data_IF_034363076675
#
_entry.id   IF_034363076675
#
_cell.length_a   1.000
_cell.length_b   1.000
_cell.length_c   1.000
_cell.angle_alpha   90.00
_cell.angle_beta   90.00
_cell.angle_gamma   90.00
#
_symmetry.space_group_name_H-M   'P 1'
#
loop_
_entity.id
_entity.type
_entity.pdbx_description
1 polymer ?
#
# COMPACT_ATOMS: atom_id res chain seq x y z
N UNK A 1 -8.65 6.76 -8.17
CA UNK A 1 -7.62 6.68 -7.05
C UNK A 1 -7.41 5.37 -6.95
N UNK A 2 -6.79 4.42 -6.47
CA UNK A 2 -6.69 3.05 -5.81
C UNK A 2 -6.18 2.95 -4.41
N UNK A 3 -6.73 2.96 -3.81
CA UNK A 3 -6.41 2.55 -2.10
C UNK A 3 -6.49 1.24 -1.46
N UNK A 4 -5.55 0.71 -1.51
CA UNK A 4 -4.99 -1.02 -1.08
C UNK A 4 -5.66 -1.53 -1.93
N UNK A 5 -6.41 -1.38 -3.42
CA UNK A 5 -6.84 -2.24 -4.39
C UNK A 5 -5.61 -3.21 -4.78
N UNK A 6 -4.23 -2.61 -5.04
CA UNK A 6 -3.27 -3.00 -5.71
C UNK A 6 -2.43 -4.32 -5.08
N UNK A 7 -2.90 -4.00 -2.93
CA UNK A 7 -2.76 -5.39 -2.51
C UNK A 7 -3.12 -6.45 -2.68
N UNK A 8 -4.17 -6.60 -3.47
CA UNK A 8 -5.22 -7.95 -3.39
C UNK A 8 -4.76 -8.78 -4.48
N UNK A 9 -4.16 -8.29 -5.24
CA UNK A 9 -3.46 -8.95 -6.56
C UNK A 9 -2.82 -10.07 -6.32
N UNK A 10 -3.76 -11.36 -6.18
CA UNK A 10 -3.21 -12.82 -6.03
C UNK A 10 -1.99 -13.03 -6.87
N UNK A 11 -1.41 -12.45 -8.00
CA UNK A 11 -0.28 -12.76 -8.75
C UNK A 11 0.22 -11.71 -10.02
N UNK A 12 1.68 -11.72 -9.88
CA UNK A 12 2.19 -10.81 -10.66
C UNK A 12 1.57 -10.47 -12.15
N UNK A 13 0.72 -11.36 -12.61
CA UNK A 13 0.04 -11.48 -13.57
C UNK A 13 -1.63 -10.64 -13.70
N UNK A 14 -1.82 -11.01 -12.33
CA UNK A 14 -3.60 -10.33 -11.93
C UNK A 14 -2.89 -8.93 -11.70
N UNK A 15 -1.56 -8.35 -11.13
CA UNK A 15 -0.70 -7.17 -10.41
C UNK A 15 -1.13 -6.16 -12.14
N UNK A 16 -0.55 -6.97 -12.92
CA UNK A 16 -0.74 -6.47 -14.38
C UNK A 16 -1.81 -5.79 -15.31
N UNK A 17 -2.92 -6.80 -14.84
CA UNK A 17 -3.99 -6.71 -15.11
C UNK A 17 -4.55 -5.46 -14.54
N UNK A 18 -4.77 -5.51 -13.22
CA UNK A 18 -4.94 -4.28 -12.83
C UNK A 18 -4.33 -2.57 -13.26
N UNK A 19 -3.02 -2.68 -13.19
CA UNK A 19 -2.56 -1.30 -13.56
C UNK A 19 -2.75 -1.50 -15.03
N UNK A 20 -2.95 -2.25 -15.86
CA UNK A 20 -3.32 -1.89 -17.38
C UNK A 20 -4.70 -1.33 -17.29
N UNK A 21 -5.60 -1.81 -16.44
CA UNK A 21 -6.85 -1.59 -16.40
C UNK A 21 -6.66 0.50 -15.62
N UNK A 22 -5.86 0.50 -14.92
CA UNK A 22 -5.70 2.02 -14.58
C UNK A 22 -5.00 2.65 -15.64
N UNK A 23 -4.77 2.18 -16.54
CA UNK A 23 -3.57 2.69 -17.61
C UNK A 23 -5.17 3.16 -18.88
N UNK A 24 -5.59 2.30 -18.66
CA UNK A 24 -6.89 2.39 -19.68
C UNK A 24 -7.60 3.45 -19.03
N UNK A 25 -7.88 3.96 -18.12
CA UNK A 25 -8.76 4.45 -17.69
C UNK A 25 -8.32 5.99 -17.20
N UNK A 26 -7.10 6.29 -17.51
CA UNK A 26 -6.07 7.23 -17.71
C UNK A 26 -5.64 8.28 -18.98
N UNK A 27 -6.18 9.07 -19.36
CA UNK A 27 -6.11 9.92 -20.59
C UNK A 27 -4.27 10.29 -20.34
N UNK A 28 -3.64 10.82 -21.37
CA UNK A 28 -2.05 10.98 -21.52
C UNK A 28 -2.03 12.12 -20.34
N UNK A 29 -0.88 12.31 -19.64
CA UNK A 29 -0.71 12.77 -18.73
C UNK A 29 -1.56 12.79 -17.39
N UNK A 30 -2.71 12.14 -17.65
CA UNK A 30 -3.49 11.84 -15.98
C UNK A 30 -2.73 11.31 -15.00
N UNK A 31 -2.90 11.64 -13.85
CA UNK A 31 -2.87 11.22 -12.56
C UNK A 31 -3.21 9.81 -12.16
N UNK A 32 -1.91 8.99 -11.39
CA UNK A 32 -2.11 7.92 -10.88
C UNK A 32 -2.18 8.38 -8.88
N UNK A 33 -3.08 8.14 -8.26
CA UNK A 33 -3.25 8.51 -6.90
C UNK A 33 -3.71 7.28 -6.28
N UNK A 34 -2.65 6.66 -5.54
CA UNK A 34 -3.06 5.88 -4.56
C UNK A 34 -2.43 5.31 -3.17
N UNK A 35 -2.61 4.31 -2.57
CA UNK A 35 -2.30 4.11 -1.13
C UNK A 35 -1.94 2.16 -1.28
N UNK A 36 -1.21 1.92 -0.69
CA UNK A 36 0.02 0.77 -0.59
C UNK A 36 0.43 -0.05 0.47
N UNK A 37 0.59 -1.27 1.30
CA UNK A 37 1.10 -1.37 1.64
C UNK A 37 2.62 -1.40 1.97
N UNK A 38 3.75 -1.04 2.60
CA UNK A 38 5.29 -1.05 2.28
C UNK A 38 5.54 -2.62 2.98
N UNK A 39 6.91 -3.05 2.79
CA UNK A 39 7.35 -3.64 3.72
C UNK A 39 7.41 -3.72 5.30
N UNK A 40 7.12 -2.85 5.71
CA UNK A 40 7.13 -2.51 6.72
C UNK A 40 5.91 -3.01 7.51
N UNK A 41 4.91 -2.88 6.54
CA UNK A 41 3.35 -3.38 6.91
C UNK A 41 3.84 -5.37 7.29
N UNK A 42 4.48 -6.09 6.80
CA UNK A 42 4.99 -7.14 6.53
C UNK A 42 6.26 -7.74 7.84
N UNK A 43 6.70 -7.23 7.98
CA UNK A 43 7.80 -7.03 9.14
C UNK A 43 7.57 -6.49 10.05
N UNK A 44 6.91 -5.67 10.55
CA UNK A 44 6.98 -4.55 11.48
C UNK A 44 5.88 -4.99 12.84
N UNK A 45 5.86 -5.48 13.73
CA UNK A 45 5.13 -5.70 14.91
C UNK A 45 4.04 -4.45 15.41
N UNK A 46 4.66 -3.32 14.77
CA UNK A 46 3.68 -2.01 15.32
C UNK A 46 2.02 -2.05 15.12
N UNK A 47 1.53 -3.25 13.87
CA UNK A 47 0.79 -2.80 13.79
C UNK A 47 -0.73 -3.95 14.48
N UNK A 48 0.52 -5.23 15.47
CA UNK A 48 -0.53 -5.95 16.13
C UNK A 48 -1.25 -5.90 17.42
N UNK A 49 -0.94 -4.63 17.81
CA UNK A 49 -1.93 -4.19 19.04
C UNK A 49 -3.14 -3.50 18.31
N UNK A 50 -3.57 -2.48 17.07
CA UNK A 50 -4.44 -2.10 16.38
C UNK A 50 -4.76 -1.14 17.11
N UNK A 51 -3.61 0.09 17.31
CA UNK A 51 -3.61 1.16 17.68
C UNK A 51 -3.74 2.01 17.08
N UNK A 52 -3.97 1.95 15.61
CA UNK A 52 -4.21 2.64 14.36
C UNK A 52 -5.94 2.20 13.93
N UNK A 53 -6.60 1.39 14.37
CA UNK A 53 -7.40 1.10 14.07
C UNK A 53 -7.71 -0.41 12.68
N UNK A 54 -6.35 -1.26 12.62
CA UNK A 54 -5.82 -1.99 11.94
C UNK A 54 -5.07 -2.91 12.75
N UNK A 55 -5.22 -4.03 12.53
CA UNK A 55 -4.66 -4.94 13.18
C UNK A 55 -4.10 -5.86 11.44
N UNK A 56 -2.98 -6.28 11.73
CA UNK A 56 -2.24 -7.35 10.67
C UNK A 56 -2.21 -8.63 11.31
N UNK A 57 -2.24 -9.72 11.07
CA UNK A 57 -2.46 -11.22 11.44
C UNK A 57 -2.02 -11.71 10.67
N UNK A 58 -1.63 -13.19 11.14
CA UNK A 58 -1.25 -14.10 9.92
C UNK A 58 -0.31 -13.96 8.54
N UNK A 59 1.15 -13.05 9.35
CA UNK A 59 2.06 -12.49 8.10
C UNK A 59 2.81 -13.66 7.59
N UNK A 60 2.44 -14.41 6.82
CA UNK A 60 3.46 -15.78 6.06
C UNK A 60 4.55 -14.11 5.38
N UNK A 61 5.57 -15.48 5.50
CA UNK A 61 7.13 -15.17 4.95
C UNK A 61 7.07 -14.44 3.54
N UNK A 62 7.17 -13.37 3.27
CA UNK A 62 7.62 -12.77 1.78
C UNK A 62 7.98 -13.47 1.07
N UNK A 63 7.24 -13.85 -0.18
CA UNK A 63 8.43 -14.51 -0.73
C UNK A 63 8.40 -14.29 -2.49
N UNK A 64 9.19 -14.81 -3.36
CA UNK A 64 9.11 -14.11 -4.80
C UNK A 64 7.77 -14.01 -5.34
N UNK A 65 6.58 -14.66 -4.78
CA UNK A 65 5.60 -14.72 -5.35
C UNK A 65 4.42 -13.43 -4.98
N UNK A 66 5.26 -12.77 -3.98
CA UNK A 66 4.57 -11.87 -3.20
C UNK A 66 4.39 -12.37 -1.79
N UNK A 67 3.64 -11.68 -0.68
CA UNK A 67 3.22 -11.68 0.83
C UNK A 67 1.75 -11.69 0.75
N UNK A 68 1.43 -12.67 1.80
CA UNK A 68 -0.08 -12.64 2.53
C UNK A 68 0.01 -12.50 3.53
N UNK A 69 -1.10 -11.86 3.68
CA UNK A 69 -1.52 -11.84 5.36
C UNK A 69 -2.68 -11.62 5.73
N UNK A 70 -3.42 -11.19 6.65
CA UNK A 70 -4.90 -10.97 6.95
C UNK A 70 -4.89 -9.78 8.15
N UNK A 71 -5.92 -8.74 6.91
CA UNK A 71 -5.88 -7.73 7.69
C UNK A 71 -7.45 -7.56 8.75
N UNK A 72 -7.46 -7.15 9.98
CA UNK A 72 -9.01 -6.88 10.62
C UNK A 72 -8.85 -5.40 10.49
N UNK A 73 -10.04 -5.06 10.58
CA UNK A 73 -10.59 -4.08 11.40
C UNK A 73 -10.54 -3.81 12.74
N UNK A 74 -10.22 -2.55 13.18
CA UNK A 74 -10.79 -2.68 15.00
C UNK A 74 -12.17 -2.01 15.00
N UNK A 75 -13.14 -3.14 14.68
CA UNK A 75 -14.65 -2.51 14.52
C UNK A 75 -15.18 -3.65 14.60
N UNK A 76 -16.88 -2.72 15.16
CA UNK A 76 -17.73 -3.65 15.73
C UNK A 76 -18.97 -3.88 14.78
N UNK A 77 -19.57 -5.02 13.68
CA UNK A 77 -18.54 -6.05 14.16
C UNK A 77 -17.13 -5.79 13.28
N UNK A 78 -16.62 -6.95 13.73
CA UNK A 78 -14.81 -7.18 13.31
C UNK A 78 -15.20 -7.60 11.86
N UNK A 79 -14.27 -7.06 11.26
CA UNK A 79 -14.26 -7.08 9.41
C UNK A 79 -12.71 -7.08 9.34
N UNK A 80 -12.53 -9.01 8.86
CA UNK A 80 -11.38 -9.45 8.63
C UNK A 80 -11.25 -9.64 6.90
N UNK A 81 -10.39 -9.92 6.38
CA UNK A 81 -10.62 -10.32 4.93
C UNK A 81 -8.63 -10.40 4.54
N UNK A 82 -8.30 -10.62 3.42
CA UNK A 82 -6.92 -11.16 3.25
C UNK A 82 -6.08 -9.87 2.34
N UNK A 83 -5.33 -9.90 2.52
CA UNK A 83 -4.07 -9.11 1.18
C UNK A 83 -3.30 -9.92 0.52
N UNK A 84 -2.80 -9.63 -0.40
CA UNK A 84 -1.72 -10.45 -0.94
C UNK A 84 -0.59 -9.26 -1.76
N UNK A 85 0.23 -8.46 -1.11
CA UNK A 85 0.95 -7.70 -2.26
C UNK A 85 1.44 -8.19 -2.66
N UNK A 86 2.22 -8.15 -3.71
CA UNK A 86 2.86 -8.25 -4.94
C UNK A 86 4.66 -7.51 -4.41
N UNK A 87 5.98 -8.34 -4.64
CA UNK A 87 6.93 -7.23 -4.46
C UNK A 87 7.36 -5.87 -5.05
N UNK A 88 6.91 -5.98 -6.14
CA UNK A 88 6.59 -4.78 -6.97
C UNK A 88 6.19 -3.63 -6.07
N UNK A 89 5.00 -3.77 -5.85
CA UNK A 89 4.42 -3.14 -4.94
C UNK A 89 5.29 -2.88 -3.18
N UNK A 90 5.39 -3.70 -2.49
CA UNK A 90 5.76 -3.20 -1.15
C UNK A 90 7.14 -3.00 -1.05
N UNK A 91 7.83 -3.09 -2.11
CA UNK A 91 9.30 -2.78 -2.29
C UNK A 91 9.71 -1.50 -2.69
N UNK A 92 8.13 -0.57 -3.76
CA UNK A 92 8.14 0.28 -4.26
C UNK A 92 9.44 0.44 -5.77
N UNK A 93 9.62 -0.82 -6.46
CA UNK A 93 10.03 -1.05 -7.29
C UNK A 93 9.09 -0.11 -8.67
N UNK A 94 8.03 -0.80 -8.88
CA UNK A 94 6.84 0.15 -9.48
C UNK A 94 7.79 -0.31 -11.50
N UNK A 95 8.27 -2.10 -11.36
CA UNK A 95 8.49 -2.12 -12.85
C UNK A 95 7.45 -2.56 -13.69
N UNK A 96 6.23 -2.80 -13.24
CA UNK A 96 4.92 -3.46 -13.93
C UNK A 96 4.24 -1.95 -14.37
N UNK A 97 3.85 -0.45 -13.51
CA UNK A 97 3.05 0.09 -14.01
C UNK A 97 4.20 1.23 -14.99
N UNK A 98 5.51 1.29 -15.09
CA UNK A 98 6.63 1.57 -15.74
C UNK A 98 6.20 1.08 -16.92
N UNK A 99 6.09 -0.14 -16.89
CA UNK A 99 6.01 -0.79 -18.44
C UNK A 99 4.97 -0.50 -18.84
N UNK A 100 3.89 -0.07 -18.41
CA UNK A 100 2.61 0.30 -18.84
C UNK A 100 2.54 2.01 -19.10
N UNK A 101 3.84 2.83 -18.75
CA UNK A 101 3.86 4.07 -19.63
C UNK A 101 3.80 5.17 -18.56
N UNK A 102 3.55 4.38 -16.69
CA UNK A 102 3.37 5.38 -16.09
C UNK A 102 4.94 5.61 -15.92
N UNK A 103 4.92 7.30 -15.26
CA UNK A 103 6.75 8.22 -14.99
C UNK A 103 6.20 8.95 -13.99
N UNK A 104 7.04 9.04 -13.18
CA UNK A 104 6.95 10.20 -12.16
C UNK A 104 6.31 9.77 -10.52
N UNK A 105 6.57 8.37 -10.30
CA UNK A 105 6.52 8.17 -8.97
C UNK A 105 7.00 8.85 -8.01
N UNK A 106 6.27 8.89 -7.09
CA UNK A 106 6.75 9.77 -5.74
C UNK A 106 5.80 9.16 -4.63
N UNK A 107 6.49 9.03 -3.34
CA UNK A 107 5.61 9.01 -2.01
C UNK A 107 5.19 10.65 -1.50
N UNK A 108 3.84 10.62 -1.11
CA UNK A 108 3.79 11.88 -0.72
C UNK A 108 3.91 11.15 0.90
N UNK A 109 5.13 12.25 1.57
CA UNK A 109 5.63 12.79 2.82
C UNK A 109 4.46 12.83 3.79
N UNK A 110 4.35 12.48 4.57
CA UNK A 110 3.55 12.13 5.91
C UNK A 110 3.84 13.29 6.58
N UNK A 111 4.80 13.62 6.91
CA UNK A 111 5.51 15.14 7.77
C UNK A 111 5.17 16.25 7.46
N UNK A 112 4.44 16.62 8.73
CA UNK A 112 4.07 17.99 8.04
C UNK A 112 2.21 18.36 7.89
N UNK A 113 1.63 16.94 8.23
CA UNK A 113 0.41 17.31 8.13
C UNK A 113 -0.03 17.21 9.35
N UNK A 114 -1.40 18.22 10.00
CA UNK A 114 -1.71 18.86 10.89
C UNK A 114 -1.72 17.58 11.83
N UNK A 115 -2.70 16.72 11.36
CA UNK A 115 -3.26 15.83 12.46
C UNK A 115 -1.76 15.00 13.17
N UNK A 116 -0.53 14.84 12.52
CA UNK A 116 0.77 14.22 13.14
C UNK A 116 0.83 14.93 14.07
N UNK A 117 0.66 16.69 14.01
CA UNK A 117 1.51 17.20 14.71
C UNK A 117 0.55 17.83 15.73
N UNK A 118 -0.47 17.66 15.50
CA UNK A 118 -1.60 17.72 16.85
C UNK A 118 -1.13 16.32 18.37
N UNK A 119 -0.72 15.61 17.54
CA UNK A 119 -0.45 14.25 18.49
C UNK A 119 0.64 13.39 18.19
N UNK A 120 1.92 13.65 18.05
CA UNK A 120 3.29 13.34 17.44
C UNK A 120 3.83 12.17 18.09
N UNK A 121 3.36 11.88 19.78
CA UNK A 121 3.72 10.90 20.20
C UNK A 121 2.75 9.28 20.02
N UNK A 122 1.67 9.91 19.67
CA UNK A 122 0.29 8.62 19.24
C UNK A 122 1.46 8.45 17.84
N UNK A 123 1.50 9.19 17.02
CA UNK A 123 1.99 9.33 15.37
C UNK A 123 3.32 8.29 15.26
N UNK A 124 4.29 8.52 16.16
CA UNK A 124 5.72 8.39 15.99
C UNK A 124 5.75 6.95 15.14
N UNK A 125 5.59 6.09 15.46
CA UNK A 125 5.37 4.34 14.96
C UNK A 125 5.27 4.80 13.40
N UNK A 126 4.39 5.29 13.37
CA UNK A 126 3.70 5.42 11.66
C UNK A 126 4.79 6.11 11.08
N UNK A 127 5.27 7.27 11.74
CA UNK A 127 6.02 8.22 11.34
C UNK A 127 8.03 7.68 10.91
N UNK A 128 8.35 6.93 11.81
CA UNK A 128 9.05 6.35 12.25
C UNK A 128 9.71 4.88 11.17
N UNK A 129 8.28 4.28 10.66
CA UNK A 129 8.50 2.99 9.63
C UNK A 129 6.85 2.65 9.16
N UNK A 130 6.84 3.63 8.36
CA UNK A 130 5.13 4.02 7.50
C UNK A 130 4.91 2.24 7.00
N UNK A 131 4.09 2.05 7.36
CA UNK A 131 3.55 0.76 6.71
C UNK A 131 2.88 1.05 5.68
N UNK A 132 2.25 2.28 5.06
CA UNK A 132 1.66 2.36 3.98
C UNK A 132 2.55 3.63 3.47
N UNK A 133 2.30 3.41 1.76
CA UNK A 133 2.89 4.88 1.36
C UNK A 133 1.35 5.24 0.05
N UNK A 134 1.40 6.55 0.11
CA UNK A 134 0.38 7.20 -0.45
C UNK A 134 1.20 8.14 -2.13
N UNK A 135 1.09 7.12 -3.06
CA UNK A 135 1.96 6.92 -4.40
C UNK A 135 1.67 7.91 -5.42
N UNK A 136 1.98 8.46 -5.93
CA UNK A 136 2.05 9.05 -7.09
C UNK A 136 1.89 9.07 -8.19
N UNK A 137 1.45 8.95 -10.03
CA UNK A 137 2.39 8.66 -10.74
C UNK A 137 1.45 9.44 -11.87
N UNK A 138 1.87 9.91 -13.18
CA UNK A 138 1.14 10.59 -14.26
C UNK A 138 1.54 9.19 -15.25
N UNK A 139 0.43 9.18 -16.27
CA UNK A 139 0.59 8.33 -17.30
C UNK A 139 1.23 8.99 -18.58
N UNK A 140 1.90 8.69 -19.03
CA UNK A 140 2.63 9.28 -20.48
C UNK A 140 1.53 9.68 -21.38
#
# INVERSE_FOLDING_TARGET
MANWLLDHATSPAELRAMWANVAACLRPGGRFLGIRATRAALTSDRFHTGHYGVLIEHVHEPSEHGARYRVSLVSDPRVSFEATPQPDLYDMVDEVPRALGFTGFASVPLAGLPVLDEDPAFWKEMLEEPVFAIVTATKA
#
